data_IF_409987660344
#
_entry.id   IF_409987660344
#
_cell.length_a   1.000
_cell.length_b   1.000
_cell.length_c   1.000
_cell.angle_alpha   90.00
_cell.angle_beta   90.00
_cell.angle_gamma   90.00
#
_symmetry.space_group_name_H-M   'P 1'
#
loop_
_entity.id
_entity.type
_entity.pdbx_description
1 polymer ?
#
# COMPACT_ATOMS: atom_id res chain seq x y z
N UNK A 1 -10.30 11.48 -9.40
CA UNK A 1 -8.66 10.33 -9.13
C UNK A 1 -8.97 9.60 -7.90
N UNK A 2 -8.60 8.59 -7.69
CA UNK A 2 -7.97 7.57 -6.75
C UNK A 2 -6.84 8.29 -5.83
N UNK A 3 -5.87 8.76 -6.98
CA UNK A 3 -4.66 9.04 -6.63
C UNK A 3 -4.49 10.29 -5.41
N UNK A 4 -3.74 10.14 -4.51
CA UNK A 4 -3.63 11.08 -3.49
C UNK A 4 -2.03 11.98 -3.05
N UNK A 5 -1.15 11.73 -4.15
CA UNK A 5 0.32 12.11 -4.28
C UNK A 5 1.00 13.23 -5.22
N UNK A 6 -0.43 14.31 -5.14
CA UNK A 6 0.26 15.34 -6.13
C UNK A 6 0.66 16.33 -5.57
N UNK A 7 0.86 16.49 -4.26
CA UNK A 7 1.94 17.56 -3.18
C UNK A 7 3.47 16.41 -3.04
N UNK A 8 2.99 15.31 -3.35
CA UNK A 8 4.83 14.92 -3.04
C UNK A 8 5.60 14.91 -3.97
N UNK A 9 7.27 15.15 -3.31
CA UNK A 9 8.15 15.54 -4.43
C UNK A 9 8.76 14.33 -4.53
N UNK A 10 9.19 13.33 -4.02
CA UNK A 10 9.60 11.81 -4.14
C UNK A 10 8.77 11.01 -3.77
N UNK A 11 8.94 9.80 -4.64
CA UNK A 11 8.85 8.25 -4.48
C UNK A 11 10.23 7.77 -4.25
N UNK A 12 10.06 7.09 -3.19
CA UNK A 12 11.07 6.38 -2.81
C UNK A 12 10.84 4.70 -2.88
N UNK A 13 11.51 3.94 -3.42
CA UNK A 13 11.44 2.68 -4.12
C UNK A 13 12.80 1.92 -3.44
N UNK A 14 12.43 0.91 -2.65
CA UNK A 14 13.65 -0.21 -2.32
C UNK A 14 13.86 -1.63 -3.05
N UNK A 15 14.51 -1.45 -3.66
CA UNK A 15 14.42 -3.11 -4.56
C UNK A 15 15.82 -3.72 -3.87
N UNK A 16 15.69 -5.01 -3.92
CA UNK A 16 16.74 -5.84 -4.42
C UNK A 16 16.94 -5.87 -5.69
N UNK A 17 18.36 -6.02 -6.49
CA UNK A 17 18.66 -6.19 -7.70
C UNK A 17 19.80 -7.12 -8.11
N UNK A 18 19.99 -7.48 -9.17
CA UNK A 18 21.05 -8.28 -9.47
C UNK A 18 20.76 -7.87 -10.97
N UNK A 19 21.76 -8.00 -12.04
CA UNK A 19 22.51 -8.14 -13.23
C UNK A 19 22.30 -9.36 -13.70
N UNK A 20 22.50 -10.65 -13.36
CA UNK A 20 21.19 -12.16 -14.01
C UNK A 20 19.87 -12.14 -13.85
N UNK A 21 19.17 -12.27 -15.09
CA UNK A 21 17.84 -12.46 -14.56
C UNK A 21 17.09 -13.54 -14.03
N UNK A 22 18.23 -14.65 -13.41
CA UNK A 22 17.27 -15.67 -13.05
C UNK A 22 18.15 -15.98 -11.24
N UNK A 23 18.47 -15.25 -11.16
CA UNK A 23 19.23 -15.30 -9.27
C UNK A 23 17.80 -15.67 -8.71
N UNK A 24 17.55 -16.58 -7.97
CA UNK A 24 17.05 -16.59 -6.57
C UNK A 24 17.62 -16.46 -5.39
N UNK A 25 17.00 -15.62 -4.52
CA UNK A 25 17.87 -14.70 -3.87
C UNK A 25 17.25 -15.66 -2.08
N UNK A 26 18.22 -15.65 -1.72
CA UNK A 26 18.15 -17.05 -0.03
C UNK A 26 16.68 -15.88 0.93
N UNK A 27 16.00 -16.54 1.13
CA UNK A 27 14.53 -15.85 2.09
C UNK A 27 15.14 -14.87 3.04
N UNK A 28 16.22 -15.37 3.68
CA UNK A 28 16.85 -14.08 4.03
C UNK A 28 17.08 -12.86 4.23
N UNK A 29 17.85 -13.21 2.52
CA UNK A 29 18.26 -11.49 1.99
C UNK A 29 16.72 -10.70 1.60
N UNK A 30 15.84 -11.46 1.45
CA UNK A 30 14.33 -10.78 1.08
C UNK A 30 14.09 -10.47 2.90
N UNK A 31 13.92 -11.23 4.26
CA UNK A 31 13.76 -10.24 5.25
C UNK A 31 14.43 -9.24 5.45
N UNK A 32 15.67 -9.30 5.40
CA UNK A 32 16.91 -8.46 5.68
C UNK A 32 16.47 -6.81 5.28
N UNK A 33 15.91 -7.02 3.64
CA UNK A 33 15.92 -5.55 2.67
C UNK A 33 14.56 -5.35 3.52
N UNK A 34 13.52 -6.20 3.62
CA UNK A 34 12.15 -5.73 4.38
C UNK A 34 12.02 -5.15 5.42
N UNK A 35 13.08 -5.79 6.61
CA UNK A 35 13.61 -4.96 7.79
C UNK A 35 14.35 -3.54 8.07
N UNK A 36 14.94 -3.82 7.14
CA UNK A 36 15.57 -2.18 6.28
C UNK A 36 14.94 -1.40 5.67
N UNK A 37 13.89 -1.66 4.66
CA UNK A 37 12.99 -0.64 4.41
C UNK A 37 12.40 -0.13 6.20
N UNK A 38 11.92 -1.41 6.21
CA UNK A 38 10.86 -1.00 7.74
C UNK A 38 11.23 -0.20 9.16
N UNK A 39 12.48 -0.14 9.07
CA UNK A 39 13.49 0.95 9.86
C UNK A 39 13.49 2.47 8.99
N UNK A 40 13.31 2.24 8.04
CA UNK A 40 13.02 3.97 7.32
C UNK A 40 12.01 4.44 7.60
N UNK A 41 10.53 3.25 7.19
CA UNK A 41 9.67 3.99 7.47
C UNK A 41 9.31 4.08 8.47
N UNK A 42 9.60 3.29 9.67
CA UNK A 42 9.41 3.83 11.53
C UNK A 42 10.14 4.73 11.52
N UNK A 43 11.62 5.49 10.94
CA UNK A 43 12.03 6.51 11.38
C UNK A 43 11.07 8.01 10.76
N UNK A 44 10.28 7.38 9.46
CA UNK A 44 10.18 8.74 9.05
C UNK A 44 8.43 8.64 9.67
N UNK A 45 7.95 7.68 10.04
CA UNK A 45 6.67 7.87 10.93
C UNK A 45 7.47 8.77 12.24
N UNK A 46 8.14 8.59 13.01
CA UNK A 46 8.93 9.08 14.14
C UNK A 46 8.97 10.66 13.94
N UNK A 47 9.45 11.04 13.25
CA UNK A 47 9.83 12.55 12.49
C UNK A 47 8.55 13.03 12.23
N UNK A 48 7.09 12.31 12.74
CA UNK A 48 5.77 13.39 12.10
C UNK A 48 5.68 13.02 10.40
N UNK A 49 6.59 12.14 9.66
CA UNK A 49 5.99 11.64 8.33
C UNK A 49 4.84 10.75 8.09
N UNK A 50 4.11 10.89 7.15
CA UNK A 50 3.03 9.41 6.70
C UNK A 50 3.03 9.38 5.35
N UNK A 51 3.35 7.61 5.45
CA UNK A 51 3.85 6.80 4.69
C UNK A 51 2.79 7.12 3.19
N UNK A 52 3.29 7.10 2.66
CA UNK A 52 2.17 6.65 1.06
C UNK A 52 2.76 5.59 0.14
N UNK A 53 2.06 4.79 -0.26
CA UNK A 53 1.84 3.93 -1.14
C UNK A 53 1.37 3.96 -2.75
N UNK A 54 1.33 3.26 -3.43
CA UNK A 54 0.88 2.23 -4.57
C UNK A 54 0.15 1.50 -4.69
N UNK A 55 -0.94 1.54 -4.95
CA UNK A 55 -1.92 0.47 -5.48
C UNK A 55 -0.93 -0.77 -6.36
N UNK A 56 -0.21 -0.58 -6.90
CA UNK A 56 1.08 -1.18 -7.90
C UNK A 56 2.38 -1.72 -7.33
N UNK A 57 2.23 -1.09 -5.60
CA UNK A 57 3.44 -1.47 -4.65
C UNK A 57 2.82 -1.92 -3.50
N UNK A 58 1.03 -2.66 -3.43
CA UNK A 58 1.13 -3.06 -1.95
C UNK A 58 1.90 -3.79 -0.87
N UNK A 59 1.84 -3.39 -0.22
CA UNK A 59 2.27 -4.11 1.18
C UNK A 59 1.14 -4.75 1.87
N UNK A 60 1.38 -6.42 1.76
CA UNK A 60 0.56 -7.16 2.59
C UNK A 60 0.31 -6.90 3.80
N UNK A 61 1.04 -6.06 4.71
CA UNK A 61 1.28 -5.33 6.38
C UNK A 61 0.47 -4.55 6.57
N UNK A 62 -0.22 -4.19 5.69
CA UNK A 62 -0.95 -2.52 6.09
C UNK A 62 -2.20 -3.22 6.57
N UNK A 63 -2.32 -3.17 7.60
CA UNK A 63 -4.14 -2.91 8.34
C UNK A 63 -5.10 -2.24 6.75
N UNK A 64 -6.36 -2.01 7.13
CA UNK A 64 -6.96 -1.27 6.06
C UNK A 64 -6.99 0.12 6.21
N UNK A 65 -6.77 0.07 7.62
CA UNK A 65 -6.87 1.81 8.23
C UNK A 65 -5.81 2.32 7.15
N UNK A 66 -4.37 1.86 7.48
CA UNK A 66 -3.31 1.95 7.00
C UNK A 66 -3.42 2.19 5.75
N UNK A 67 -4.03 1.13 4.62
CA UNK A 67 -4.13 0.86 3.12
C UNK A 67 -5.04 2.12 2.78
N UNK A 68 -6.21 2.76 3.34
CA UNK A 68 -7.04 4.08 3.08
C UNK A 68 -6.18 4.73 3.23
N UNK A 69 -5.41 4.95 4.16
CA UNK A 69 -4.79 6.44 4.06
C UNK A 69 -3.20 6.55 3.46
N UNK A 70 -2.78 5.50 3.27
CA UNK A 70 -1.36 5.18 2.54
C UNK A 70 -1.58 5.32 0.66
N UNK A 71 -2.70 4.71 0.68
CA UNK A 71 -3.22 4.55 -1.17
C UNK A 71 -4.20 5.45 -1.68
N UNK A 72 -5.56 5.94 -0.59
CA UNK A 72 -6.26 7.00 -1.20
C UNK A 72 -6.38 7.64 -0.35
N UNK A 73 -5.85 8.67 0.86
CA UNK A 73 -6.03 9.73 1.60
C UNK A 73 -6.49 10.80 1.33
N UNK A 74 -7.21 11.81 2.15
CA UNK A 74 -7.91 12.92 1.50
C UNK A 74 -9.36 12.56 1.06
N UNK A 75 -9.90 11.53 1.37
CA UNK A 75 -11.42 11.45 1.53
C UNK A 75 -12.01 10.96 0.26
N UNK A 76 -10.77 10.25 -0.48
CA UNK A 76 -10.85 9.43 -1.55
C UNK A 76 -11.27 8.01 -1.50
N UNK A 77 -10.46 7.41 -0.42
CA UNK A 77 -11.26 5.89 0.06
C UNK A 77 -12.36 6.05 0.41
N UNK A 78 -13.20 7.15 1.47
CA UNK A 78 -14.75 7.17 1.38
C UNK A 78 -15.70 6.69 0.18
N UNK A 79 -15.38 7.51 -1.22
CA UNK A 79 -15.86 8.13 -2.37
C UNK A 79 -15.66 6.77 -2.84
N UNK A 80 -14.46 5.84 -2.97
CA UNK A 80 -13.95 4.19 -3.31
C UNK A 80 -15.37 2.87 -2.53
N UNK A 81 -15.55 3.84 -1.39
CA UNK A 81 -16.56 2.60 -1.16
C UNK A 81 -18.10 2.70 -1.41
N UNK A 82 -18.28 4.22 -1.77
CA UNK A 82 -19.70 4.53 -2.07
C UNK A 82 -19.67 3.97 -3.86
N UNK A 83 -18.66 4.08 -4.50
CA UNK A 83 -18.64 3.53 -5.86
C UNK A 83 -18.78 1.89 -5.36
N UNK A 84 -18.18 1.09 -4.87
CA UNK A 84 -18.18 -0.31 -4.38
C UNK A 84 -19.51 -0.35 -3.83
N UNK A 85 -20.14 0.22 -2.99
CA UNK A 85 -21.47 -0.20 -2.70
C UNK A 85 -22.51 -0.20 -3.79
N UNK A 86 -22.36 0.77 -4.72
CA UNK A 86 -22.99 1.08 -5.98
C UNK A 86 -23.40 -0.28 -6.60
N UNK A 87 -21.80 -0.80 -7.21
CA UNK A 87 -21.72 -1.83 -8.37
C UNK A 87 -21.75 -2.85 -8.22
N UNK A 88 -20.83 -3.07 -6.58
CA UNK A 88 -20.83 -4.40 -6.31
C UNK A 88 -21.57 -4.67 -4.55
N UNK A 89 -22.62 -4.39 -4.55
CA UNK A 89 -23.19 -4.38 -3.13
C UNK A 89 -22.78 -5.84 -2.28
N UNK A 90 -22.78 -6.83 -3.00
CA UNK A 90 -22.43 -8.14 -2.30
C UNK A 90 -21.44 -9.23 -2.53
N UNK A 91 -20.27 -7.78 -2.40
CA UNK A 91 -18.56 -8.01 -2.32
C UNK A 91 -17.98 -9.14 -3.54
N UNK A 92 -18.60 -9.28 -4.06
CA UNK A 92 -18.05 -10.17 -5.25
C UNK A 92 -16.77 -9.89 -5.87
N UNK A 93 -16.04 -9.04 -5.62
CA UNK A 93 -14.99 -8.63 -5.83
C UNK A 93 -13.82 -8.53 -4.65
N UNK A 94 -14.17 -9.21 -3.34
CA UNK A 94 -13.48 -8.72 -2.33
C UNK A 94 -12.69 -9.57 -1.47
N UNK A 95 -12.05 -10.73 -2.26
CA UNK A 95 -11.25 -11.71 -1.78
C UNK A 95 -9.85 -11.40 -1.53
N UNK A 96 -9.46 -10.40 -1.90
CA UNK A 96 -8.35 -9.49 -1.44
C UNK A 96 -8.60 -9.10 -0.23
N UNK A 97 -7.53 -9.54 0.99
CA UNK A 97 -8.00 -8.59 2.49
C UNK A 97 -7.52 -6.88 2.17
N UNK A 98 -6.97 -6.30 1.27
CA UNK A 98 -7.00 -5.14 1.40
C UNK A 98 -8.07 -4.74 -0.20
N UNK A 99 -9.17 -5.01 -0.19
CA UNK A 99 -9.88 -4.77 -1.44
C UNK A 99 -10.64 -3.66 -0.48
N UNK A 100 -11.34 -2.49 -1.23
CA UNK A 100 -12.32 -1.59 -1.04
C UNK A 100 -13.44 -1.89 -0.59
N UNK A 101 -13.96 -1.97 0.88
CA UNK A 101 -15.16 -2.67 0.80
C UNK A 101 -16.42 -1.98 0.84
N UNK A 102 -17.45 -2.56 0.75
CA UNK A 102 -19.01 -1.25 0.60
C UNK A 102 -19.24 -0.85 1.66
N UNK A 103 -19.43 -0.17 2.22
CA UNK A 103 -20.16 0.32 3.47
C UNK A 103 -21.17 -0.25 4.34
N UNK A 104 -21.77 -1.42 3.98
CA UNK A 104 -22.79 -2.34 4.21
C UNK A 104 -22.32 -3.51 4.44
N UNK A 105 -20.76 -3.86 4.28
CA UNK A 105 -20.42 -5.31 3.98
C UNK A 105 -20.19 -5.57 5.65
#
# INVERSE_FOLDING_TARGET
>A
SAWKHDDNLHLVRWDMRSSAFNVSFADSSMTTMRDGFYKFVDAYKASGGVPGGFTTYRDEKWTVPEMAEYLYGGGNFEKLQKIKTKYDPNEMFNTDPQAIPALAA
#
